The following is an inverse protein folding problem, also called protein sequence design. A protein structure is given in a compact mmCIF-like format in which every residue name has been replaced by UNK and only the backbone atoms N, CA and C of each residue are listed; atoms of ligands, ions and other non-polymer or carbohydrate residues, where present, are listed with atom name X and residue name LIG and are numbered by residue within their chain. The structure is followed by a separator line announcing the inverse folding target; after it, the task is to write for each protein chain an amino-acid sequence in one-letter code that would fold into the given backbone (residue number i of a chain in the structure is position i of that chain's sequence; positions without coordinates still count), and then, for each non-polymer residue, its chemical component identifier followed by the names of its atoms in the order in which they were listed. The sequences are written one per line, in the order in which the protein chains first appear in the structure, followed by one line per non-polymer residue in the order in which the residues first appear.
data_IF_230963952533
#
_entry.id   IF_230963952533
#
_cell.length_a   1.000
_cell.length_b   1.000
_cell.length_c   1.000
_cell.angle_alpha   90.00
_cell.angle_beta   90.00
_cell.angle_gamma   90.00
#
_symmetry.space_group_name_H-M   'P 1'
#
loop_
_entity.id
_entity.type
_entity.pdbx_description
1 polymer ?
#
# COMPACT_ATOMS: atom_id res chain seq x y z
N UNK A 1 20.54 -15.97 11.46
CA UNK A 1 19.82 -15.23 11.19
C UNK A 1 18.52 -14.61 12.58
N UNK A 2 18.36 -13.62 12.59
CA UNK A 2 17.22 -12.97 13.55
C UNK A 2 16.16 -13.32 13.18
N UNK A 3 14.78 -13.79 13.32
CA UNK A 3 13.63 -14.23 12.54
C UNK A 3 12.96 -12.85 12.98
N UNK A 4 13.18 -11.78 13.80
CA UNK A 4 12.33 -11.06 13.84
C UNK A 4 12.60 -9.74 12.56
N UNK A 5 14.18 -9.55 12.52
CA UNK A 5 14.52 -8.89 11.31
C UNK A 5 14.11 -8.95 9.79
N UNK A 6 13.95 -9.99 9.63
CA UNK A 6 13.17 -11.29 8.32
C UNK A 6 11.39 -10.96 8.74
N UNK A 7 11.02 -10.67 9.31
CA UNK A 7 9.17 -10.73 9.57
C UNK A 7 9.00 -8.86 9.26
N UNK A 8 10.02 -7.73 9.81
CA UNK A 8 10.01 -6.70 9.76
C UNK A 8 10.06 -6.37 8.49
N UNK A 9 11.42 -6.84 7.51
CA UNK A 9 11.60 -6.74 5.86
C UNK A 9 10.26 -6.97 5.13
N UNK A 10 9.35 -8.29 5.35
CA UNK A 10 8.48 -8.83 4.79
C UNK A 10 7.48 -7.76 5.22
N UNK A 11 7.22 -7.27 6.52
CA UNK A 11 5.76 -6.54 6.75
C UNK A 11 6.43 -5.18 6.34
N UNK A 12 7.51 -4.45 5.64
CA UNK A 12 7.78 -3.32 5.10
C UNK A 12 7.62 -3.42 3.44
N UNK A 13 7.87 -5.22 2.91
CA UNK A 13 7.47 -4.94 1.57
C UNK A 13 6.02 -4.72 1.39
N UNK A 14 5.20 -5.79 2.13
CA UNK A 14 3.55 -5.78 2.26
C UNK A 14 2.80 -4.13 2.17
N UNK A 15 4.18 -3.30 3.29
CA UNK A 15 3.34 -2.05 3.43
C UNK A 15 3.33 -0.83 2.10
N UNK A 16 4.88 -1.17 1.49
CA UNK A 16 5.34 -0.47 0.62
C UNK A 16 4.08 -0.99 -0.94
N UNK A 17 3.66 -1.90 -1.15
CA UNK A 17 3.00 -2.63 -2.17
C UNK A 17 1.20 -2.30 -1.77
N UNK A 18 1.02 -2.26 -1.04
CA UNK A 18 -0.29 -2.02 -0.44
C UNK A 18 -0.39 -0.39 -0.75
N UNK A 19 0.55 0.22 -0.50
CA UNK A 19 0.51 1.71 -0.03
C UNK A 19 0.39 2.11 -2.24
N UNK A 20 1.19 1.57 -2.43
CA UNK A 20 1.17 1.75 -4.37
C UNK A 20 0.75 1.19 -5.14
N UNK A 21 -0.32 0.23 -4.18
CA UNK A 21 -1.46 -0.38 -5.07
C UNK A 21 -2.55 0.84 -5.08
N UNK A 22 -2.65 1.68 -4.03
CA UNK A 22 -3.47 2.41 -3.70
C UNK A 22 -3.27 3.81 -4.33
N UNK A 23 -2.11 4.64 -4.24
CA UNK A 23 -2.11 5.50 -4.43
C UNK A 23 -1.97 5.37 -6.59
N UNK A 24 -1.68 4.22 -7.21
CA UNK A 24 -1.91 4.08 -8.50
C UNK A 24 -3.42 3.74 -8.78
N UNK A 25 -4.02 3.33 -8.24
CA UNK A 25 -5.94 3.22 -8.07
C UNK A 25 -6.48 4.69 -8.38
N UNK A 26 -6.06 5.65 -7.21
CA UNK A 26 -6.37 6.89 -7.34
C UNK A 26 -6.00 7.59 -8.07
N UNK A 27 -4.71 7.70 -8.90
CA UNK A 27 -4.33 8.40 -9.63
C UNK A 27 -4.90 8.21 -10.79
N UNK A 28 -5.20 6.70 -11.12
CA UNK A 28 -6.00 6.29 -12.55
C UNK A 28 -7.63 7.38 -12.32
N UNK A 29 -8.23 7.03 -11.58
CA UNK A 29 -9.75 7.28 -11.29
C UNK A 29 -9.18 8.93 -11.66
N UNK A 30 -8.64 10.00 -11.10
CA UNK A 30 -8.36 11.33 -11.20
C UNK A 30 -8.29 11.58 -12.52
N UNK A 31 -7.28 10.91 -13.40
CA UNK A 31 -7.14 10.81 -14.41
C UNK A 31 -8.68 10.35 -15.57
N UNK A 32 -9.20 9.79 -14.92
CA UNK A 32 -10.59 9.08 -15.97
C UNK A 32 -11.46 9.85 -15.42
N UNK A 33 -11.83 10.68 -14.08
CA UNK A 33 -13.37 11.27 -13.79
C UNK A 33 -13.09 13.05 -13.71
N UNK A 34 -11.84 13.34 -13.96
CA UNK A 34 -11.68 15.04 -13.74
C UNK A 34 -11.65 15.25 -12.16
N UNK A 35 -11.67 14.09 -11.44
CA UNK A 35 -12.15 14.67 -9.88
C UNK A 35 -11.14 16.19 -9.29
N UNK A 36 -11.88 17.50 -9.27
CA UNK A 36 -10.94 18.40 -8.93
C UNK A 36 -11.81 18.78 -7.22
N UNK A 37 -11.22 17.45 -6.54
CA UNK A 37 -10.78 17.12 -4.99
C UNK A 37 -9.37 17.60 -4.88
N UNK A 38 -9.47 18.93 -4.21
CA UNK A 38 -8.28 19.38 -3.21
C UNK A 38 -7.78 18.16 -2.50
N UNK A 39 -8.55 17.45 -1.86
CA UNK A 39 -8.40 16.82 -0.65
C UNK A 39 -7.52 15.30 -1.25
N UNK A 40 -8.47 14.86 -2.18
CA UNK A 40 -7.41 13.49 -3.04
C UNK A 40 -5.88 14.00 -3.54
N UNK A 41 -5.97 15.23 -3.81
CA UNK A 41 -4.25 15.90 -4.61
C UNK A 41 -3.72 15.93 -3.32
N UNK A 42 -4.09 16.16 -2.72
CA UNK A 42 -3.42 16.72 -1.24
C UNK A 42 -2.95 15.18 -0.48
N UNK A 43 -4.36 13.61 -0.80
CA UNK A 43 -4.00 12.48 -0.12
C UNK A 43 -2.76 11.85 -1.18
N UNK A 44 -2.50 11.89 -2.41
CA UNK A 44 -1.47 11.19 -3.13
C UNK A 44 -0.56 11.93 -2.76
N UNK A 45 -0.04 13.34 -2.60
CA UNK A 45 1.15 13.73 -2.10
C UNK A 45 1.46 12.94 -0.90
N UNK A 46 0.90 12.89 0.22
CA UNK A 46 1.37 12.69 1.19
C UNK A 46 1.52 11.28 1.01
N UNK A 47 0.68 10.52 0.37
CA UNK A 47 0.94 9.08 -0.13
C UNK A 47 1.88 8.60 -0.58
N UNK A 48 2.49 9.86 -1.97
CA UNK A 48 3.49 9.78 -2.33
C UNK A 48 5.03 9.82 -1.46
N UNK A 49 4.96 10.75 -0.56
CA UNK A 49 5.79 11.31 0.43
C UNK A 49 6.23 9.83 1.35
N UNK A 50 5.23 9.10 1.66
CA UNK A 50 4.87 8.18 2.46
C UNK A 50 6.01 7.08 1.49
N UNK A 51 5.53 6.49 0.52
CA UNK A 51 5.96 5.68 -0.31
C UNK A 51 7.53 5.53 -0.82
N UNK A 52 8.26 7.06 -0.65
CA UNK A 52 9.41 7.36 -0.65
C UNK A 52 10.24 7.62 0.45
N UNK A 53 9.34 7.75 1.53
CA UNK A 53 10.59 7.22 3.33
C UNK A 53 10.06 5.59 3.21
N UNK A 54 9.27 4.73 3.03
CA UNK A 54 9.54 3.54 2.91
C UNK A 54 10.16 3.15 1.89
N UNK A 55 10.15 3.24 0.97
CA UNK A 55 11.86 3.09 0.15
C UNK A 55 13.04 3.34 0.44
N UNK A 56 13.74 4.65 0.91
CA UNK A 56 14.85 4.95 1.67
C UNK A 56 14.83 3.46 3.20
N UNK A 57 13.61 3.37 3.35
CA UNK A 57 13.83 2.48 4.71
C UNK A 57 14.37 1.15 4.47
N UNK A 58 13.72 0.87 3.38
CA UNK A 58 13.91 -0.68 2.88
C UNK A 58 15.21 -0.89 2.41
N UNK A 59 16.09 0.33 1.32
CA UNK A 59 17.50 0.43 1.35
C UNK A 59 17.78 0.19 2.12
N UNK A 60 18.43 0.86 3.32
CA UNK A 60 18.88 0.18 4.31
C UNK A 60 18.91 -0.82 4.88
N UNK A 61 17.50 -1.58 4.58
CA UNK A 61 18.23 -2.84 5.14
C UNK A 61 17.96 -3.91 4.10
N UNK A 62 17.91 -3.86 2.84
CA UNK A 62 18.78 -4.39 1.51
C UNK A 62 20.17 -4.40 1.70
N UNK A 63 21.09 -3.85 2.24
CA UNK A 63 22.45 -3.95 2.45
C UNK A 63 22.49 -5.02 3.24
N UNK A 64 21.55 -5.60 4.01
CA UNK A 64 21.56 -6.60 5.42
C UNK A 64 21.08 -7.95 4.86
N UNK A 65 20.39 -8.14 3.73
CA UNK A 65 20.01 -9.42 3.71
C UNK A 65 18.96 -10.10 2.12
N UNK A 66 19.75 -11.07 1.27
CA UNK A 66 18.99 -11.50 0.41
C UNK A 66 18.07 -13.11 0.94
N UNK A 67 16.93 -12.38 1.18
CA UNK A 67 15.86 -13.52 1.14
C UNK A 67 14.57 -13.15 0.92
N UNK A 68 14.53 -12.73 -0.43
CA UNK A 68 13.42 -12.67 -1.39
C UNK A 68 12.00 -13.07 -1.53
N UNK A 69 12.21 -14.49 -1.56
CA UNK A 69 11.23 -15.26 -1.80
C UNK A 69 9.93 -14.99 -1.37
N UNK A 70 10.05 -15.08 -0.02
CA UNK A 70 8.88 -14.94 0.72
C UNK A 70 7.56 -13.32 0.58
N UNK A 71 8.49 -12.66 0.18
CA UNK A 71 7.97 -11.49 0.91
C UNK A 71 7.33 -10.97 -0.96
N UNK A 72 8.05 -11.54 -1.74
CA UNK A 72 7.67 -11.77 -3.19
C UNK A 72 6.07 -12.18 -3.43
N UNK A 73 6.04 -13.42 -2.67
CA UNK A 73 4.83 -13.94 -2.67
C UNK A 73 3.22 -13.16 -2.19
N UNK A 74 4.13 -12.82 -0.70
CA UNK A 74 2.66 -11.63 -0.52
C UNK A 74 2.45 -10.68 -0.86
N UNK A 75 3.74 -10.17 -1.77
CA UNK A 75 3.73 -8.72 -2.11
C UNK A 75 2.53 -9.21 -3.85
N UNK A 76 3.22 -10.02 -4.50
CA UNK A 76 1.90 -10.88 -5.70
C UNK A 76 0.57 -10.92 -5.00
N UNK A 77 0.06 -11.31 -3.78
CA UNK A 77 -1.19 -11.28 -3.19
C UNK A 77 -1.59 -10.25 -2.88
N UNK A 78 -1.25 -9.24 -2.68
CA UNK A 78 -1.58 -7.60 -2.65
C UNK A 78 -1.77 -7.13 -4.07
N UNK A 79 -0.89 -7.12 -5.31
CA UNK A 79 -1.47 -6.85 -6.53
C UNK A 79 -2.66 -7.36 -6.94
N UNK A 80 -2.58 -9.02 -6.55
CA UNK A 80 -3.76 -9.83 -7.06
C UNK A 80 -5.29 -9.47 -6.39
N UNK A 81 -4.98 -8.85 -5.54
CA UNK A 81 -6.38 -8.30 -4.65
C UNK A 81 -6.47 -6.56 -5.07
N UNK A 82 -6.12 -5.96 -5.51
CA UNK A 82 -5.91 -4.57 -6.05
C UNK A 82 -6.20 -5.21 -7.30
N UNK A 83 -5.52 -5.80 -8.09
CA UNK A 83 -6.21 -6.15 -9.64
C UNK A 83 -8.14 -6.70 -9.43
N UNK A 84 -8.69 -7.43 -8.89
CA UNK A 84 -10.21 -7.42 -8.72
C UNK A 84 -10.69 -6.02 -8.04
N UNK A 85 -10.42 -5.33 -7.55
CA UNK A 85 -10.57 -4.02 -7.07
C UNK A 85 -10.78 -3.23 -8.64
N UNK A 86 -10.02 -3.05 -9.31
CA UNK A 86 -9.77 -2.97 -10.58
C UNK A 86 -11.07 -3.16 -11.31
N UNK A 87 -11.03 -4.52 -11.71
CA UNK A 87 -11.67 -5.34 -12.22
C UNK A 87 -13.09 -5.20 -11.99
N UNK A 88 -13.34 -5.04 -10.42
CA UNK A 88 -14.78 -4.66 -10.28
C UNK A 88 -15.48 -3.37 -11.11
N UNK A 89 -14.59 -2.36 -10.95
CA UNK A 89 -14.86 -0.91 -11.11
C UNK A 89 -14.97 -1.05 -12.44
N UNK A 90 -14.44 -1.37 -13.47
CA UNK A 90 -14.39 -1.90 -14.72
C UNK A 90 -15.88 -2.97 -15.26
N UNK A 91 -15.64 -3.91 -14.56
CA UNK A 91 -17.26 -4.07 -14.57
C UNK A 91 -18.64 -3.28 -14.50
N UNK A 92 -18.43 -2.23 -13.18
CA UNK A 92 -19.45 -1.37 -12.74
C UNK A 92 -19.39 -0.07 -13.79
N UNK A 93 -18.92 0.00 -15.16
CA UNK A 93 -18.51 1.32 -15.81
C UNK A 93 -17.85 2.72 -15.17
N UNK A 94 -16.89 2.06 -14.06
CA UNK A 94 -16.97 3.45 -12.81
C UNK A 94 -18.14 4.22 -12.91
N UNK A 95 -19.42 3.28 -11.96
CA UNK A 95 -19.89 4.63 -11.76
C UNK A 95 -20.09 4.76 -10.36
N UNK A 96 -21.16 5.64 -9.45
CA UNK A 96 -20.16 6.44 -8.72
C UNK A 96 -20.49 5.57 -7.46
N UNK A 97 -21.79 4.71 -7.36
CA UNK A 97 -22.03 4.12 -6.37
C UNK A 97 -20.87 2.45 -5.98
N UNK A 98 -20.09 1.84 -7.66
CA UNK A 98 -19.30 1.52 -6.89
C UNK A 98 -17.94 1.95 -6.67
N UNK A 99 -17.78 3.20 -7.06
CA UNK A 99 -16.65 3.81 -6.54
C UNK A 99 -16.70 4.25 -5.00
N UNK A 100 -18.24 4.68 -4.63
CA UNK A 100 -18.03 4.21 -3.09
C UNK A 100 -17.64 3.22 -2.24
N UNK A 101 -17.83 2.18 -2.67
CA UNK A 101 -17.71 1.15 -2.44
C UNK A 101 -15.91 0.53 -2.37
N UNK A 102 -15.26 1.21 -3.49
CA UNK A 102 -14.13 1.08 -3.66
C UNK A 102 -13.63 1.63 -2.59
N UNK A 103 -13.81 3.06 -2.22
CA UNK A 103 -13.48 4.26 -0.88
C UNK A 103 -13.58 3.33 0.42
N UNK A 104 -14.73 2.77 0.33
CA UNK A 104 -15.05 1.89 2.10
C UNK A 104 -13.88 1.08 2.03
N UNK A 105 -13.53 0.27 0.73
CA UNK A 105 -13.05 -0.92 0.95
C UNK A 105 -11.14 -0.47 1.02
N UNK A 106 -10.84 0.62 0.45
CA UNK A 106 -9.55 1.27 0.45
C UNK A 106 -9.24 2.23 1.94
N UNK A 107 -10.69 2.60 2.68
CA UNK A 107 -10.32 2.69 4.15
C UNK A 107 -10.51 2.05 4.84
N UNK A 108 -10.41 0.48 4.51
CA UNK A 108 -10.24 -0.88 5.43
C UNK A 108 -8.88 -1.62 4.75
N UNK A 109 -8.58 -0.97 3.99
CA UNK A 109 -7.42 -1.04 3.56
C UNK A 109 -6.02 -0.13 4.13
N UNK A 110 -6.23 0.90 4.24
CA UNK A 110 -5.50 2.03 5.38
C UNK A 110 -5.33 1.57 6.93
N UNK A 111 -6.90 1.10 7.13
CA UNK A 111 -6.79 1.00 8.68
C UNK A 111 -6.19 -0.52 8.96
N UNK A 112 -5.81 -1.51 8.16
CA UNK A 112 -5.43 -2.46 8.19
C UNK A 112 -3.30 -1.87 8.58
N UNK A 113 -3.47 -1.14 7.32
CA UNK A 113 -1.98 -0.07 7.15
C UNK A 113 -1.22 0.11 8.44
N UNK A 114 -2.24 1.50 8.77
CA UNK A 114 -2.26 1.77 10.28
C UNK A 114 -1.79 1.01 11.45
N UNK A 115 -2.74 -0.53 11.72
CA UNK A 115 -2.41 -1.09 12.40
C UNK A 115 -0.95 -1.75 12.37
N UNK A 116 -0.37 -2.25 11.33
CA UNK A 116 0.72 -2.86 11.00
C UNK A 116 1.60 -1.55 10.66
N UNK A 117 1.82 -0.77 10.63
CA UNK A 117 2.88 -0.28 11.30
C UNK A 117 3.26 0.31 13.10
N UNK A 118 2.03 0.55 13.24
CA UNK A 118 2.15 0.50 14.85
C UNK A 118 2.70 -0.51 15.30
N UNK A 119 2.95 -1.55 14.98
CA UNK A 119 3.75 -3.22 14.78
C UNK A 119 5.09 -2.79 15.00
N UNK A 120 5.27 -2.54 13.79
CA UNK A 120 6.32 -2.37 13.49
C UNK A 120 7.48 -1.24 14.69
N UNK A 121 6.37 -0.01 14.73
CA UNK A 121 7.08 0.91 15.10
C UNK A 121 7.59 0.33 17.13
N UNK A 122 7.19 -0.35 17.47
CA UNK A 122 6.90 -1.19 18.56
C UNK A 122 8.24 -2.10 18.68
N UNK A 123 8.29 -2.57 17.73
CA UNK A 123 9.51 -3.71 17.63
C UNK A 123 10.69 -3.07 17.16
N UNK A 124 11.17 -1.54 17.34
CA UNK A 124 12.16 -0.71 16.94
C UNK A 124 12.37 -0.06 18.66
N UNK A 125 12.00 -0.34 19.40
CA UNK A 125 11.94 0.27 20.86
C UNK A 125 13.28 -0.88 22.02
N UNK A 126 12.65 -2.35 20.97
CA UNK A 126 12.98 -3.14 22.16
C UNK A 126 14.67 -3.57 22.42
N UNK A 127 15.36 -2.81 21.43
CA UNK A 127 16.95 -2.80 21.12
C UNK A 127 17.29 -1.61 21.85
#
# INVERSE_FOLDING_TARGET
MNPHQYQKGQALAILHEMLQQIFNLFRAIISLNGWEETHMEKFLIELHQQLKYLEALMRLQAEQKRDTLGSENLRLQVKIYFQRIRDYLENQDYSTCAWTIVQVEINRCLFFVFRLTGKLSKQGMET
#
